data_IF_818436807932
#
_entry.id   IF_818436807932
#
_cell.length_a   1.000
_cell.length_b   1.000
_cell.length_c   1.000
_cell.angle_alpha   90.00
_cell.angle_beta   90.00
_cell.angle_gamma   90.00
#
_symmetry.space_group_name_H-M   'P 1'
#
loop_
_entity.id
_entity.type
_entity.pdbx_description
1 polymer ?
#
# COMPACT_ATOMS: atom_id res chain seq x y z
N UNK A 1 27.06 -19.65 -32.21
CA UNK A 1 26.64 -18.34 -31.07
C UNK A 1 25.28 -18.55 -29.97
N UNK A 2 25.69 -18.82 -29.01
CA UNK A 2 24.56 -18.89 -27.88
C UNK A 2 24.28 -17.61 -27.68
N UNK A 3 23.19 -16.88 -27.90
CA UNK A 3 22.09 -15.64 -27.48
C UNK A 3 22.13 -16.01 -25.99
N UNK A 4 22.71 -14.99 -24.97
CA UNK A 4 22.82 -15.28 -23.45
C UNK A 4 20.90 -14.40 -23.01
N UNK A 5 20.49 -15.23 -22.81
CA UNK A 5 18.98 -14.59 -22.30
C UNK A 5 19.30 -13.36 -21.08
N UNK A 6 18.99 -12.13 -20.83
CA UNK A 6 18.90 -11.30 -19.92
C UNK A 6 17.71 -11.68 -19.56
N UNK A 7 18.08 -12.09 -18.07
CA UNK A 7 16.74 -12.27 -16.78
C UNK A 7 16.59 -10.47 -16.71
N UNK A 8 15.88 -9.95 -16.77
CA UNK A 8 15.25 -8.80 -16.48
C UNK A 8 14.57 -8.69 -15.06
N UNK A 9 14.85 -8.68 -13.98
CA UNK A 9 14.64 -8.55 -12.68
C UNK A 9 13.44 -7.52 -13.02
N UNK A 10 12.39 -7.20 -13.33
CA UNK A 10 11.61 -5.83 -13.69
C UNK A 10 10.95 -5.62 -12.10
N UNK A 11 11.24 -4.97 -11.46
CA UNK A 11 10.18 -4.02 -10.35
C UNK A 11 8.90 -4.78 -10.31
N UNK A 12 7.94 -5.35 -9.52
CA UNK A 12 6.16 -5.48 -9.85
C UNK A 12 5.97 -4.06 -9.61
N UNK A 13 5.86 -3.58 -10.73
CA UNK A 13 4.40 -1.90 -10.74
C UNK A 13 3.67 -2.44 -10.68
N UNK A 14 2.56 -2.30 -9.76
CA UNK A 14 1.35 -2.51 -9.86
C UNK A 14 0.55 -1.49 -10.32
N UNK A 15 -0.62 -1.79 -11.27
CA UNK A 15 -1.59 -0.66 -11.51
C UNK A 15 -2.81 -0.90 -11.46
N UNK A 16 -3.28 0.42 -11.28
CA UNK A 16 -4.34 0.75 -11.00
C UNK A 16 -5.30 0.63 -12.27
N UNK A 17 -6.64 0.51 -12.20
CA UNK A 17 -7.27 1.05 -13.74
C UNK A 17 -7.77 2.68 -13.89
N UNK A 18 -7.64 3.23 -15.22
CA UNK A 18 -7.24 4.99 -14.79
C UNK A 18 -8.44 5.40 -14.88
N UNK A 19 -9.43 4.98 -15.32
CA UNK A 19 -11.53 5.06 -15.44
C UNK A 19 -12.01 5.40 -14.19
N UNK A 20 -11.74 3.55 -13.55
CA UNK A 20 -12.41 3.74 -12.31
C UNK A 20 -11.96 4.38 -11.03
N UNK A 21 -10.39 4.40 -10.99
CA UNK A 21 -9.56 5.74 -10.22
C UNK A 21 -10.10 6.43 -10.35
N UNK A 22 -10.07 7.41 -11.48
CA UNK A 22 -10.57 8.51 -11.47
C UNK A 22 -12.07 9.19 -11.02
N UNK A 23 -12.76 8.35 -12.06
CA UNK A 23 -14.47 8.62 -11.73
C UNK A 23 -14.82 8.27 -10.05
N UNK A 24 -14.13 7.74 -9.37
CA UNK A 24 -14.00 7.17 -7.99
C UNK A 24 -15.62 6.44 -7.74
N UNK A 25 -16.12 4.90 -8.54
CA UNK A 25 -17.25 4.56 -8.64
C UNK A 25 -17.86 4.42 -7.01
N UNK A 26 -16.99 4.11 -6.08
CA UNK A 26 -17.38 3.92 -4.88
C UNK A 26 -17.32 4.53 -4.06
N UNK A 27 -18.20 4.45 -2.61
CA UNK A 27 -18.21 5.67 -2.07
C UNK A 27 -17.43 5.50 -1.49
N UNK A 28 -16.21 6.61 -0.46
CA UNK A 28 -15.14 6.23 0.30
C UNK A 28 -15.76 6.15 1.71
N UNK A 29 -16.56 6.07 2.00
CA UNK A 29 -17.48 6.35 3.40
C UNK A 29 -17.66 4.42 3.68
N UNK A 30 -16.76 4.21 5.18
CA UNK A 30 -16.88 3.09 5.25
C UNK A 30 -18.79 2.88 5.28
N UNK A 31 -19.38 3.00 5.69
CA UNK A 31 -20.92 3.12 6.74
C UNK A 31 -21.26 4.36 5.71
N UNK A 32 -22.52 3.46 5.35
CA UNK A 32 -24.01 4.36 4.72
C UNK A 32 -25.19 3.85 5.52
N UNK A 33 -25.82 5.11 4.88
CA UNK A 33 -27.79 4.15 5.34
C UNK A 33 -27.72 3.29 4.09
N UNK A 34 -28.46 2.49 4.61
CA UNK A 34 -28.91 1.30 3.38
C UNK A 34 -29.79 1.50 2.62
N UNK A 35 -30.54 2.93 2.78
CA UNK A 35 -31.42 3.79 2.13
C UNK A 35 -30.45 4.47 1.09
N UNK A 36 -29.23 5.11 1.09
CA UNK A 36 -28.76 5.63 0.30
C UNK A 36 -28.56 4.49 -0.99
N UNK A 37 -29.30 4.46 -2.09
CA UNK A 37 -29.35 3.55 -2.95
C UNK A 37 -29.00 4.10 -4.34
N UNK A 38 -28.62 5.56 -4.48
CA UNK A 38 -28.38 6.18 -5.82
C UNK A 38 -27.84 7.51 -5.53
N UNK A 39 -26.47 7.50 -6.63
CA UNK A 39 -26.09 9.12 -6.70
C UNK A 39 -26.16 9.49 -7.96
N UNK A 40 -25.72 10.76 -7.89
CA UNK A 40 -25.58 11.44 -9.48
C UNK A 40 -24.55 12.46 -9.01
N UNK A 41 -23.39 12.43 -9.80
CA UNK A 41 -22.09 13.62 -10.40
C UNK A 41 -22.72 14.21 -11.56
N UNK A 42 -22.58 15.30 -11.66
CA UNK A 42 -22.10 16.16 -12.82
C UNK A 42 -20.91 16.95 -12.58
N UNK A 43 -19.89 16.69 -14.13
CA UNK A 43 -18.86 17.52 -13.61
C UNK A 43 -18.35 17.93 -14.65
N UNK A 44 -17.05 18.57 -14.97
CA UNK A 44 -16.56 18.92 -16.64
C UNK A 44 -14.79 17.78 -17.08
N UNK A 45 -15.21 17.57 -18.01
CA UNK A 45 -13.96 16.94 -18.72
C UNK A 45 -13.50 17.33 -19.49
N UNK A 46 -12.01 18.23 -19.69
CA UNK A 46 -11.66 18.50 -20.86
C UNK A 46 -12.59 19.50 -21.18
N UNK A 47 -13.25 20.29 -20.60
CA UNK A 47 -13.95 21.17 -20.88
C UNK A 47 -15.80 21.17 -21.54
N UNK A 48 -15.17 19.56 -21.14
CA UNK A 48 -17.30 18.85 -21.87
C UNK A 48 -17.87 18.83 -20.07
N UNK A 49 -19.07 18.82 -20.60
CA UNK A 49 -20.26 18.14 -19.44
C UNK A 49 -20.05 16.85 -19.58
N UNK A 50 -20.09 16.42 -18.27
CA UNK A 50 -19.71 14.60 -18.14
C UNK A 50 -20.79 14.78 -16.86
N UNK A 51 -21.45 12.99 -16.71
CA UNK A 51 -22.32 12.77 -15.63
C UNK A 51 -21.92 11.76 -15.45
N UNK A 52 -21.85 11.31 -13.97
CA UNK A 52 -21.54 9.62 -13.58
C UNK A 52 -22.66 9.63 -12.61
N UNK A 53 -23.23 8.39 -12.79
CA UNK A 53 -24.24 7.96 -12.21
C UNK A 53 -24.30 6.35 -11.03
N UNK A 54 -24.56 5.94 -10.06
CA UNK A 54 -24.57 4.80 -9.86
C UNK A 54 -26.47 4.49 -9.43
N UNK A 55 -26.77 3.40 -9.19
CA UNK A 55 -28.23 2.89 -8.92
C UNK A 55 -27.92 1.38 -8.32
N UNK A 56 -28.37 0.98 -7.23
CA UNK A 56 -27.99 -0.12 -6.40
C UNK A 56 -29.19 -0.19 -5.91
N UNK A 57 -29.31 -1.54 -5.18
CA UNK A 57 -30.17 -2.45 -4.02
C UNK A 57 -29.97 -2.14 -3.16
N UNK A 58 -31.38 -1.96 -1.89
CA UNK A 58 -30.98 -1.54 -0.83
C UNK A 58 -30.70 -2.86 -0.27
N UNK A 59 -31.04 -4.09 -0.57
CA UNK A 59 -31.02 -5.59 -0.28
C UNK A 59 -29.21 -5.66 0.18
N UNK A 60 -29.33 -5.45 -1.29
CA UNK A 60 -27.47 -5.61 -0.35
C UNK A 60 -26.38 -4.22 0.20
N UNK A 61 -27.43 -3.82 1.19
CA UNK A 61 -26.59 -2.23 1.55
C UNK A 61 -26.27 -0.98 0.96
N UNK A 62 -27.21 -0.87 -0.26
CA UNK A 62 -27.13 0.54 -0.74
C UNK A 62 -25.69 -0.20 -1.87
N UNK A 63 -25.71 1.41 -2.58
CA UNK A 63 -24.06 1.97 -2.88
C UNK A 63 -23.14 1.07 -2.88
N UNK A 64 -22.28 0.82 -3.64
CA UNK A 64 -20.32 0.26 -3.32
C UNK A 64 -20.26 1.33 -2.45
N UNK A 65 -19.27 1.10 -1.33
CA UNK A 65 -18.74 2.18 -0.42
C UNK A 65 -17.88 0.96 0.31
N UNK A 66 -16.86 2.20 1.02
CA UNK A 66 -16.27 1.21 1.70
C UNK A 66 -15.00 0.04 1.67
N UNK A 67 -15.34 -0.53 2.60
CA UNK A 67 -14.24 -1.85 1.84
C UNK A 67 -14.43 -2.21 0.56
N UNK A 68 -15.71 -1.93 -0.51
CA UNK A 68 -15.59 -2.26 -1.73
C UNK A 68 -14.28 -1.55 -2.41
N UNK A 69 -14.10 -0.63 -2.30
CA UNK A 69 -12.88 0.08 -2.73
C UNK A 69 -11.67 -0.98 -3.01
N UNK A 70 -11.32 -1.59 -2.11
CA UNK A 70 -10.61 -2.61 -1.68
C UNK A 70 -10.42 -3.76 -2.64
N UNK A 71 -12.22 -4.70 -2.35
CA UNK A 71 -12.24 -5.34 -2.86
C UNK A 71 -11.99 -5.62 -4.56
N UNK A 72 -12.85 -3.96 -5.31
CA UNK A 72 -12.68 -3.83 -6.44
C UNK A 72 -11.42 -3.95 -7.21
N UNK A 73 -10.22 -3.35 -6.28
CA UNK A 73 -8.77 -3.27 -6.56
C UNK A 73 -7.86 -4.72 -6.60
N UNK A 74 -8.70 -5.66 -5.85
CA UNK A 74 -8.22 -7.13 -5.61
C UNK A 74 -8.50 -7.34 -6.91
N UNK A 75 -9.75 -7.50 -7.37
CA UNK A 75 -9.78 -8.16 -8.92
C UNK A 75 -9.65 -7.15 -9.48
N UNK A 76 -9.25 -6.21 -10.07
CA UNK A 76 -7.83 -5.87 -11.02
C UNK A 76 -7.09 -6.23 -10.83
N UNK A 77 -6.20 -6.43 -9.88
CA UNK A 77 -4.82 -6.81 -9.38
C UNK A 77 -4.62 -8.74 -10.03
N UNK A 78 -5.88 -9.02 -9.42
CA UNK A 78 -5.92 -10.56 -9.79
C UNK A 78 -6.25 -10.99 -11.37
N UNK A 79 -7.40 -10.03 -12.15
CA UNK A 79 -7.00 -10.09 -13.09
C UNK A 79 -5.96 -9.79 -14.28
N UNK A 80 -4.85 -8.89 -13.91
CA UNK A 80 -4.10 -8.49 -14.24
C UNK A 80 -2.43 -9.87 -13.74
N UNK A 81 -3.02 -9.78 -12.69
CA UNK A 81 -1.64 -11.86 -12.75
C UNK A 81 -2.23 -12.39 -13.06
N UNK A 82 -3.66 -12.85 -13.38
CA UNK A 82 -4.23 -14.13 -15.16
C UNK A 82 -3.76 -13.99 -15.86
N UNK A 83 -2.72 -12.65 -16.64
CA UNK A 83 -2.29 -12.62 -17.77
C UNK A 83 -3.77 -11.78 -18.87
N UNK A 84 -4.69 -10.91 -17.97
CA UNK A 84 -5.56 -10.11 -18.62
C UNK A 84 -6.23 -11.07 -19.56
N UNK A 85 -7.11 -12.25 -19.43
CA UNK A 85 -7.77 -13.07 -19.89
C UNK A 85 -8.71 -12.19 -20.63
N UNK A 86 -9.07 -12.47 -22.02
CA UNK A 86 -10.10 -11.40 -23.04
C UNK A 86 -11.37 -11.69 -22.61
N UNK A 87 -11.75 -12.77 -22.12
CA UNK A 87 -13.18 -12.95 -21.69
C UNK A 87 -13.51 -11.96 -20.24
N UNK A 88 -12.23 -11.64 -19.63
CA UNK A 88 -12.60 -10.78 -18.35
C UNK A 88 -12.76 -11.66 -17.63
N UNK A 89 -12.39 -12.96 -17.06
CA UNK A 89 -12.98 -14.19 -16.26
C UNK A 89 -11.54 -14.30 -15.45
N UNK A 90 -11.77 -14.15 -13.98
CA UNK A 90 -10.52 -14.92 -13.29
C UNK A 90 -11.64 -15.92 -12.73
N UNK A 91 -10.57 -17.22 -12.36
CA UNK A 91 -11.09 -18.17 -10.87
C UNK A 91 -10.04 -17.66 -10.46
N UNK A 92 -10.31 -17.64 -8.83
CA UNK A 92 -9.63 -17.80 -7.64
C UNK A 92 -10.17 -18.06 -6.55
N UNK A 93 -9.66 -17.98 -5.42
CA UNK A 93 -10.59 -18.40 -3.82
C UNK A 93 -10.78 -16.99 -3.72
N UNK A 94 -11.55 -17.19 -2.52
CA UNK A 94 -12.27 -16.01 -1.55
C UNK A 94 -10.61 -15.75 -0.46
N UNK A 95 -10.11 -16.64 -0.07
CA UNK A 95 -8.87 -16.52 0.52
C UNK A 95 -7.81 -15.47 -0.02
N UNK A 96 -7.69 -15.88 -1.58
CA UNK A 96 -6.77 -14.98 -2.36
C UNK A 96 -7.48 -13.69 -2.62
N UNK A 97 -8.48 -13.43 -2.84
CA UNK A 97 -8.81 -11.77 -2.85
C UNK A 97 -8.75 -11.04 -1.40
N UNK A 98 -8.85 -12.04 -0.22
CA UNK A 98 -8.75 -10.95 0.99
C UNK A 98 -7.30 -10.97 1.40
N UNK A 99 -6.10 -11.76 1.20
CA UNK A 99 -4.49 -11.73 1.09
C UNK A 99 -4.13 -10.41 0.43
N UNK A 100 -5.00 -10.61 -0.65
CA UNK A 100 -4.07 -9.27 -1.72
C UNK A 100 -4.48 -8.32 -1.58
N UNK A 101 -5.40 -8.11 -0.54
CA UNK A 101 -5.81 -6.59 -0.24
C UNK A 101 -5.05 -6.67 1.40
N UNK A 102 -4.32 -7.12 1.90
CA UNK A 102 -3.72 -7.36 3.40
C UNK A 102 -4.95 -7.99 4.65
N UNK A 103 -5.74 -8.07 4.15
CA UNK A 103 -7.26 -8.72 5.04
C UNK A 103 -6.91 -10.08 5.78
N UNK A 104 -7.43 -9.79 6.95
CA UNK A 104 -7.62 -11.03 7.91
C UNK A 104 -8.53 -12.46 7.14
N UNK A 105 -8.22 -13.11 7.16
CA UNK A 105 -9.00 -14.60 6.62
C UNK A 105 -10.25 -15.10 7.67
N UNK A 106 -10.80 -14.77 9.02
CA UNK A 106 -12.05 -15.03 9.16
C UNK A 106 -13.47 -14.77 8.73
N UNK A 107 -14.39 -15.34 9.30
CA UNK A 107 -15.70 -15.23 8.92
C UNK A 107 -15.98 -14.23 8.68
N UNK A 108 -15.54 -13.08 9.04
CA UNK A 108 -16.32 -11.90 9.26
C UNK A 108 -16.11 -11.22 7.69
N UNK A 109 -14.91 -11.10 7.71
CA UNK A 109 -14.24 -10.97 6.47
C UNK A 109 -14.60 -11.39 5.17
N UNK A 110 -14.71 -13.31 5.56
CA UNK A 110 -15.33 -13.56 4.18
C UNK A 110 -17.16 -13.19 4.26
N UNK A 111 -17.58 -12.81 5.10
CA UNK A 111 -19.15 -12.33 4.93
C UNK A 111 -19.44 -10.57 4.16
N UNK A 112 -17.65 -9.99 4.64
CA UNK A 112 -17.88 -8.69 4.23
C UNK A 112 -17.57 -8.94 2.73
N UNK A 113 -16.74 -9.65 1.92
CA UNK A 113 -16.51 -10.25 1.08
C UNK A 113 -17.31 -10.55 0.27
N UNK A 114 -17.97 -11.22 0.24
CA UNK A 114 -19.76 -11.65 0.05
C UNK A 114 -20.68 -10.70 -0.08
N UNK A 115 -20.39 -9.94 0.60
CA UNK A 115 -21.66 -8.95 0.92
C UNK A 115 -21.21 -7.64 0.07
N UNK A 116 -19.87 -7.47 -0.23
CA UNK A 116 -19.28 -6.44 -1.53
C UNK A 116 -19.27 -7.06 -2.56
N UNK A 117 -19.08 -8.21 -3.26
CA UNK A 117 -19.14 -8.65 -4.43
C UNK A 117 -20.54 -8.72 -4.85
N UNK A 118 -21.84 -9.42 -4.33
CA UNK A 118 -23.32 -8.57 -3.96
C UNK A 118 -23.50 -7.50 -4.69
N UNK A 119 -22.73 -6.45 -4.08
CA UNK A 119 -23.06 -4.92 -4.42
C UNK A 119 -21.93 -4.88 -5.59
N UNK A 120 -21.14 -5.08 -5.59
CA UNK A 120 -20.06 -4.75 -7.32
C UNK A 120 -20.93 -6.05 -8.24
N UNK A 121 -21.82 -6.88 -8.19
CA UNK A 121 -22.52 -7.40 -9.26
C UNK A 121 -23.64 -7.18 -9.49
N UNK A 122 -24.40 -5.88 -8.33
CA UNK A 122 -25.81 -5.69 -8.61
C UNK A 122 -25.90 -3.93 -9.25
N UNK A 123 -24.45 -3.51 -8.61
CA UNK A 123 -24.71 -1.88 -8.64
C UNK A 123 -24.36 -1.48 -10.11
N UNK A 124 -25.33 -0.64 -10.44
CA UNK A 124 -25.49 -0.64 -12.11
C UNK A 124 -24.68 0.94 -12.27
N UNK A 125 -23.41 1.42 -12.57
CA UNK A 125 -22.94 2.77 -12.88
C UNK A 125 -23.32 3.01 -14.09
N UNK A 126 -23.59 4.57 -14.55
CA UNK A 126 -23.52 5.16 -16.11
C UNK A 126 -22.57 6.71 -15.84
N UNK A 127 -21.61 6.24 -17.28
CA UNK A 127 -20.76 7.44 -17.04
C UNK A 127 -21.06 7.78 -18.24
N UNK A 128 -21.58 9.21 -18.36
CA UNK A 128 -21.87 9.84 -19.38
C UNK A 128 -21.00 10.93 -19.99
N UNK A 129 -20.41 10.61 -21.69
CA UNK A 129 -19.50 11.30 -21.75
C UNK A 129 -18.09 11.46 -20.75
N UNK A 130 -17.94 10.20 -19.86
CA UNK A 130 -17.06 10.08 -19.21
C UNK A 130 -16.29 9.06 -18.78
N UNK A 131 -15.88 8.45 -19.79
CA UNK A 131 -15.53 6.59 -19.68
C UNK A 131 -14.72 7.41 -20.82
N UNK A 132 -12.99 7.02 -20.89
CA UNK A 132 -11.92 7.02 -21.78
C UNK A 132 -11.70 5.62 -22.59
N UNK A 133 -12.03 5.70 -24.01
CA UNK A 133 -11.95 4.74 -24.73
C UNK A 133 -10.99 4.82 -25.63
N UNK A 134 -9.78 4.46 -26.09
CA UNK A 134 -8.89 5.29 -26.94
C UNK A 134 -8.57 6.98 -26.83
N UNK A 135 -8.63 7.83 -28.18
CA UNK A 135 -8.91 9.22 -27.78
C UNK A 135 -9.77 9.65 -27.63
N UNK A 136 -10.97 8.92 -27.31
CA UNK A 136 -12.54 9.53 -27.14
C UNK A 136 -13.27 9.55 -26.29
N UNK A 137 -13.99 10.70 -25.82
CA UNK A 137 -14.87 10.15 -24.73
C UNK A 137 -16.44 9.87 -24.73
N UNK A 138 -16.87 8.91 -24.22
CA UNK A 138 -17.74 7.86 -24.26
C UNK A 138 -18.81 7.24 -23.37
N UNK A 139 -20.40 7.02 -23.81
CA UNK A 139 -21.04 6.86 -22.58
C UNK A 139 -21.40 5.78 -22.37
N UNK A 140 -20.92 5.05 -20.97
CA UNK A 140 -20.88 3.50 -20.68
C UNK A 140 -21.75 3.24 -19.77
N UNK A 141 -22.81 2.26 -19.76
CA UNK A 141 -23.70 1.76 -18.53
C UNK A 141 -23.04 0.28 -18.34
N UNK A 142 -22.67 0.09 -17.10
CA UNK A 142 -22.25 -1.38 -16.50
C UNK A 142 -22.01 -1.38 -15.42
N UNK A 143 -22.23 -2.91 -14.69
CA UNK A 143 -21.92 -3.13 -13.59
C UNK A 143 -20.32 -3.82 -13.33
N UNK A 144 -19.99 -3.44 -12.42
CA UNK A 144 -18.47 -3.87 -11.70
C UNK A 144 -18.19 -5.33 -12.07
N UNK A 145 -19.02 -6.09 -11.83
CA UNK A 145 -18.92 -7.31 -11.83
C UNK A 145 -19.82 -7.88 -12.53
N UNK A 146 -19.73 -8.48 -13.78
CA UNK A 146 -20.70 -9.17 -14.89
C UNK A 146 -21.08 -10.31 -14.61
N UNK A 147 -20.44 -11.41 -14.02
CA UNK A 147 -20.51 -12.65 -13.79
C UNK A 147 -20.43 -13.20 -12.27
N UNK A 148 -20.57 -13.07 -11.75
CA UNK A 148 -20.41 -13.96 -10.58
C UNK A 148 -21.05 -15.55 -9.93
N UNK A 149 -19.80 -16.65 -9.99
CA UNK A 149 -20.16 -17.78 -9.53
C UNK A 149 -19.25 -18.21 -8.30
N UNK A 150 -19.87 -19.02 -7.29
CA UNK A 150 -19.16 -19.15 -6.31
C UNK A 150 -19.28 -20.70 -6.13
N UNK A 151 -18.27 -21.54 -5.13
CA UNK A 151 -18.82 -22.40 -4.41
C UNK A 151 -19.09 -22.28 -2.43
N UNK A 152 -20.15 -22.98 -2.10
CA UNK A 152 -20.23 -22.54 -0.66
C UNK A 152 -20.08 -24.23 -0.55
N UNK A 153 -19.39 -24.62 1.28
CA UNK A 153 -20.00 -25.64 2.03
C UNK A 153 -20.80 -26.07 3.15
N UNK A 154 -21.02 -24.85 2.77
CA UNK A 154 -22.73 -24.41 4.21
C UNK A 154 -23.68 -23.92 3.21
N UNK A 155 -25.28 -24.54 4.16
CA UNK A 155 -26.51 -24.04 3.79
C UNK A 155 -26.88 -22.80 3.63
N UNK A 156 -26.47 -21.92 3.81
CA UNK A 156 -26.10 -20.72 4.40
C UNK A 156 -25.56 -19.89 2.65
N UNK A 157 -24.79 -20.57 1.97
CA UNK A 157 -24.59 -20.02 0.90
C UNK A 157 -23.26 -18.93 1.35
N UNK A 158 -22.51 -19.24 2.39
CA UNK A 158 -21.30 -18.59 2.74
C UNK A 158 -20.29 -18.62 1.99
N UNK A 159 -19.30 -17.98 2.26
CA UNK A 159 -17.95 -17.75 1.75
C UNK A 159 -16.89 -18.55 2.87
N UNK A 160 -15.93 -19.51 2.35
CA UNK A 160 -14.83 -19.62 3.49
C UNK A 160 -13.57 -19.57 2.65
N UNK A 161 -12.60 -19.78 3.30
CA UNK A 161 -11.57 -20.15 2.49
C UNK A 161 -11.63 -20.95 1.04
N UNK A 162 -12.11 -21.75 1.30
CA UNK A 162 -12.44 -22.86 0.47
C UNK A 162 -13.16 -22.41 -0.85
N UNK A 163 -13.78 -21.50 -1.29
CA UNK A 163 -14.67 -21.23 -1.40
C UNK A 163 -13.96 -20.72 -2.73
N UNK A 164 -14.30 -21.55 -3.90
CA UNK A 164 -13.91 -21.25 -5.45
C UNK A 164 -14.58 -20.19 -6.11
N UNK A 165 -14.04 -18.99 -6.68
CA UNK A 165 -14.62 -18.18 -7.42
C UNK A 165 -14.35 -17.99 -8.95
N UNK A 166 -15.41 -18.03 -9.55
CA UNK A 166 -15.47 -17.76 -11.26
C UNK A 166 -16.34 -16.19 -11.40
N UNK A 167 -15.27 -15.38 -11.08
CA UNK A 167 -15.91 -13.57 -11.39
C UNK A 167 -15.18 -13.08 -12.92
N UNK A 168 -16.77 -12.64 -13.49
CA UNK A 168 -16.22 -11.90 -14.69
C UNK A 168 -16.38 -10.21 -14.38
N UNK A 169 -15.09 -9.77 -14.83
CA UNK A 169 -15.31 -8.04 -14.75
C UNK A 169 -16.05 -7.52 -16.08
N UNK A 170 -16.86 -6.54 -15.51
CA UNK A 170 -17.40 -5.60 -16.89
C UNK A 170 -16.78 -5.60 -18.16
N UNK A 171 -17.00 -5.55 -19.29
CA UNK A 171 -16.40 -5.59 -20.46
C UNK A 171 -15.42 -4.07 -20.42
N UNK A 172 -16.22 -2.80 -20.25
CA UNK A 172 -15.79 -2.00 -19.99
C UNK A 172 -14.50 -1.68 -19.50
N UNK A 173 -14.34 -2.53 -18.33
CA UNK A 173 -12.83 -2.10 -17.87
C UNK A 173 -12.01 -3.28 -18.17
N UNK A 174 -12.14 -4.40 -18.77
CA UNK A 174 -11.45 -5.05 -19.51
C UNK A 174 -10.63 -4.77 -20.51
N UNK A 175 -11.59 -4.11 -21.30
CA UNK A 175 -10.93 -3.62 -22.49
C UNK A 175 -10.27 -2.49 -22.25
N UNK A 176 -10.41 -1.49 -20.99
CA UNK A 176 -9.50 -0.45 -20.56
C UNK A 176 -8.41 -0.78 -20.24
N UNK A 177 -8.60 -2.27 -19.10
CA UNK A 177 -6.81 -2.39 -19.02
C UNK A 177 -6.25 -2.75 -20.16
N UNK A 178 -6.53 -3.86 -21.28
CA UNK A 178 -6.51 -4.58 -22.14
C UNK A 178 -5.25 -3.17 -23.05
N UNK A 179 -6.65 -2.24 -23.35
CA UNK A 179 -6.09 -0.95 -23.94
C UNK A 179 -5.14 0.04 -23.02
N UNK A 180 -3.94 -0.56 -22.29
CA UNK A 180 -3.31 0.03 -21.10
C UNK A 180 -3.81 1.57 -20.65
N UNK A 181 -4.69 1.20 -20.70
CA UNK A 181 -5.00 2.23 -19.80
C UNK A 181 -5.07 2.36 -18.04
N UNK A 182 -3.75 1.82 -17.64
CA UNK A 182 -3.62 2.18 -16.39
C UNK A 182 -3.01 3.19 -16.08
N UNK A 183 -2.67 3.11 -14.38
CA UNK A 183 -2.27 4.09 -13.68
C UNK A 183 -1.25 3.31 -13.10
N UNK A 184 0.59 3.44 -12.45
CA UNK A 184 1.41 2.95 -11.22
C UNK A 184 0.37 3.05 -10.06
N UNK A 185 0.53 2.28 -9.67
CA UNK A 185 0.09 2.61 -7.92
C UNK A 185 1.00 2.33 -6.97
N UNK A 186 1.08 3.15 -5.84
CA UNK A 186 2.04 2.55 -4.98
C UNK A 186 1.72 1.46 -4.02
N UNK A 187 1.82 0.63 -3.90
CA UNK A 187 1.04 -0.72 -3.27
C UNK A 187 1.96 -0.49 -1.71
N UNK A 188 3.03 -0.09 -1.35
CA UNK A 188 3.96 -0.47 -0.29
C UNK A 188 2.78 1.60 0.53
N UNK A 189 2.79 2.70 0.03
CA UNK A 189 1.98 3.58 0.63
C UNK A 189 0.57 2.88 0.88
N UNK A 190 0.03 2.56 -0.27
CA UNK A 190 -1.86 1.81 -0.13
C UNK A 190 -1.46 1.21 1.09
N UNK A 191 -0.84 -0.14 1.15
CA UNK A 191 -0.86 -1.16 2.59
C UNK A 191 -0.20 -0.62 3.84
N UNK A 192 0.31 0.77 3.86
CA UNK A 192 0.93 1.45 4.92
C UNK A 192 -0.42 1.77 5.62
N UNK A 193 -1.64 2.27 4.84
CA UNK A 193 -2.54 3.15 5.42
C UNK A 193 -3.74 2.05 5.63
N UNK A 194 -3.79 2.50 7.20
CA UNK A 194 -4.85 1.89 8.20
C UNK A 194 -6.20 1.52 7.39
N UNK A 195 -7.01 3.01 7.09
CA UNK A 195 -7.99 3.27 7.24
C UNK A 195 -8.64 2.60 5.62
N UNK A 196 -9.99 2.13 5.66
CA UNK A 196 -10.20 2.03 3.94
C UNK A 196 -10.75 2.99 3.04
N UNK A 197 -11.09 4.29 4.04
CA UNK A 197 -11.40 5.39 3.30
C UNK A 197 -10.34 6.02 2.88
N UNK A 198 -9.28 6.03 3.68
CA UNK A 198 -8.05 6.72 3.46
C UNK A 198 -7.17 6.29 2.11
N UNK A 199 -7.55 4.61 2.22
CA UNK A 199 -7.03 3.85 0.90
C UNK A 199 -7.53 4.46 -0.12
N UNK A 200 -9.06 4.79 -0.31
CA UNK A 200 -10.25 5.11 -1.11
C UNK A 200 -9.82 6.97 -1.40
N UNK A 201 -9.26 7.62 -0.89
CA UNK A 201 -9.45 8.92 -0.77
C UNK A 201 -7.73 8.75 -1.32
N UNK A 202 -7.09 8.15 -0.85
CA UNK A 202 -5.61 8.09 -1.56
C UNK A 202 -5.36 8.17 -2.73
N UNK A 203 -6.32 6.82 -3.44
CA UNK A 203 -6.63 6.50 -5.02
C UNK A 203 -7.37 7.99 -5.53
N UNK A 204 -8.00 8.18 -5.47
CA UNK A 204 -8.74 9.27 -5.85
C UNK A 204 -7.89 10.91 -5.87
N UNK A 205 -6.92 10.76 -5.16
CA UNK A 205 -6.33 12.09 -4.78
C UNK A 205 -4.99 11.54 -6.27
N UNK A 206 -4.56 10.67 -5.86
CA UNK A 206 -3.48 10.19 -6.94
C UNK A 206 -3.76 10.52 -8.34
N UNK A 207 -5.52 9.68 -8.94
CA UNK A 207 -6.05 10.28 -10.27
C UNK A 207 -6.08 11.49 -10.18
N UNK A 208 -6.19 12.29 -9.57
CA UNK A 208 -6.13 13.80 -9.84
C UNK A 208 -5.08 14.15 -9.88
N UNK A 209 -3.69 13.68 -9.30
CA UNK A 209 -2.51 14.16 -9.80
C UNK A 209 -1.95 14.22 -10.91
N UNK A 210 -2.55 13.46 -11.85
CA UNK A 210 -1.62 13.43 -13.09
C UNK A 210 -2.54 14.14 -14.01
N UNK A 211 -2.07 14.61 -14.94
CA UNK A 211 -2.29 15.54 -16.38
C UNK A 211 -2.48 15.01 -17.03
N UNK A 212 -3.33 15.51 -18.22
CA UNK A 212 -3.18 14.95 -19.36
C UNK A 212 -2.49 14.46 -20.58
N UNK A 213 -1.00 15.23 -20.38
CA UNK A 213 0.17 15.15 -20.80
C UNK A 213 1.28 13.94 -20.22
N UNK A 214 0.90 13.60 -18.84
CA UNK A 214 1.63 12.79 -18.31
C UNK A 214 2.13 13.30 -16.80
N UNK A 215 2.27 14.96 -16.85
CA UNK A 215 2.69 15.76 -15.48
C UNK A 215 1.92 14.97 -14.41
N UNK A 216 2.81 15.69 -13.76
CA UNK A 216 1.87 15.72 -11.87
C UNK A 216 2.27 16.94 -11.64
N UNK A 217 0.33 17.08 -10.47
CA UNK A 217 0.40 18.83 -10.41
C UNK A 217 1.07 18.48 -8.55
N UNK A 218 1.90 19.65 -8.23
CA UNK A 218 2.12 19.78 -6.80
C UNK A 218 1.12 20.44 -6.04
N UNK A 219 -0.24 20.40 -6.32
CA UNK A 219 -1.33 21.07 -5.67
C UNK A 219 -2.26 20.31 -6.42
N UNK A 220 -3.65 20.26 -5.23
CA UNK A 220 -4.61 19.83 -5.93
C UNK A 220 -5.64 20.94 -5.26
N UNK A 221 -6.38 21.86 -6.22
CA UNK A 221 -7.53 22.58 -5.30
C UNK A 221 -8.84 22.55 -5.90
N UNK A 222 -9.91 22.27 -4.82
CA UNK A 222 -11.13 21.47 -5.52
C UNK A 222 -11.97 22.12 -4.69
N UNK A 223 -13.69 22.70 -5.14
CA UNK A 223 -14.35 22.65 -4.12
C UNK A 223 -15.05 21.99 -3.09
N UNK A 224 -15.02 22.13 -1.34
CA UNK A 224 -15.39 21.28 -0.88
C UNK A 224 -16.76 20.53 -1.29
N UNK A 225 -17.75 20.74 -1.40
CA UNK A 225 -19.28 20.36 -2.00
C UNK A 225 -18.75 19.33 -3.22
N UNK A 226 -18.21 19.70 -4.35
CA UNK A 226 -17.93 18.90 -5.25
C UNK A 226 -16.96 18.35 -5.22
N UNK A 227 -15.93 18.24 -4.00
CA UNK A 227 -15.18 17.14 -3.63
C UNK A 227 -16.00 16.21 -2.94
N UNK A 228 -17.22 16.55 -2.23
CA UNK A 228 -18.20 15.62 -1.29
C UNK A 228 -18.84 15.22 -2.35
N UNK A 229 -19.18 15.31 -3.20
CA UNK A 229 -19.68 14.71 -4.88
C UNK A 229 -18.62 13.78 -5.42
N UNK A 230 -17.94 14.16 -5.37
CA UNK A 230 -16.46 13.14 -6.24
C UNK A 230 -16.66 12.17 -4.98
N UNK A 231 -16.48 12.02 -3.69
CA UNK A 231 -16.24 11.61 -2.69
C UNK A 231 -16.98 9.82 -2.58
N UNK A 232 -18.45 11.04 -3.11
CA UNK A 232 -19.73 10.09 -2.89
C UNK A 232 -20.16 10.05 -1.69
N UNK A 233 -19.95 11.75 -0.35
CA UNK A 233 -20.04 11.74 0.62
C UNK A 233 -21.58 11.88 0.79
N UNK A 234 -22.09 11.00 1.66
CA UNK A 234 -23.60 11.12 2.00
C UNK A 234 -23.89 12.42 2.09
N UNK A 235 -23.52 12.75 3.22
CA UNK A 235 -23.76 14.66 4.02
C UNK A 235 -22.73 15.21 2.96
N UNK A 236 -23.37 16.23 2.58
CA UNK A 236 -22.51 17.01 1.76
C UNK A 236 -22.33 18.35 2.38
N UNK A 237 -22.67 18.77 3.62
CA UNK A 237 -22.45 19.59 4.83
C UNK A 237 -20.67 20.08 4.70
N UNK A 238 -20.33 21.12 4.31
CA UNK A 238 -19.07 21.59 4.19
C UNK A 238 -18.68 20.69 6.04
N UNK A 239 -19.12 21.26 6.84
CA UNK A 239 -18.74 21.15 8.27
C UNK A 239 -18.84 19.34 8.43
N UNK A 240 -19.55 18.32 7.81
CA UNK A 240 -19.19 17.46 8.19
C UNK A 240 -18.90 16.16 6.97
N UNK A 241 -18.14 17.21 5.59
CA UNK A 241 -17.40 16.84 4.55
C UNK A 241 -15.99 16.69 5.81
N UNK A 242 -15.74 17.95 5.90
CA UNK A 242 -14.45 18.05 6.66
C UNK A 242 -13.83 16.68 7.47
N UNK A 243 -15.27 16.86 8.87
CA UNK A 243 -15.14 16.18 9.74
C UNK A 243 -15.27 14.39 9.20
N UNK A 244 -15.66 13.84 8.03
CA UNK A 244 -15.67 12.88 7.43
C UNK A 244 -13.92 12.53 6.90
N UNK A 245 -13.48 13.73 6.20
CA UNK A 245 -11.92 13.85 5.85
C UNK A 245 -10.77 13.78 6.42
N UNK A 246 -11.24 14.34 7.39
CA UNK A 246 -9.88 14.68 8.37
C UNK A 246 -9.32 13.84 9.17
N UNK A 247 -9.48 12.55 9.33
CA UNK A 247 -8.84 11.56 9.82
C UNK A 247 -7.59 10.76 8.33
N UNK A 248 -8.57 10.90 7.50
CA UNK A 248 -7.76 10.25 6.68
C UNK A 248 -6.56 11.27 5.53
N UNK A 249 -6.91 12.84 6.25
CA UNK A 249 -5.75 14.02 5.81
C UNK A 249 -4.82 13.90 7.08
N UNK A 250 -4.85 13.20 8.30
CA UNK A 250 -3.95 13.70 8.84
C UNK A 250 -3.31 12.29 8.71
N UNK A 251 -3.84 10.86 8.63
CA UNK A 251 -2.69 10.06 8.21
C UNK A 251 -1.96 10.07 6.87
N UNK A 252 -2.75 10.41 5.50
CA UNK A 252 -2.06 11.26 4.36
C UNK A 252 -0.67 11.75 4.32
N UNK A 253 -1.56 12.99 5.29
CA UNK A 253 0.63 13.41 5.75
C UNK A 253 1.41 12.92 6.50
N UNK A 254 1.09 12.07 7.47
CA UNK A 254 2.02 11.56 8.41
C UNK A 254 2.34 10.45 7.59
N UNK A 255 1.53 9.64 6.32
CA UNK A 255 2.76 8.51 5.51
C UNK A 255 3.40 9.20 4.36
N UNK A 256 3.27 10.82 4.63
CA UNK A 256 4.23 11.36 3.43
C UNK A 256 3.41 11.26 2.24
N UNK A 257 2.75 11.63 1.88
CA UNK A 257 1.91 11.44 0.28
C UNK A 257 1.29 12.64 0.22
N UNK A 258 0.96 13.60 1.41
CA UNK A 258 0.95 14.80 1.05
C UNK A 258 1.43 15.58 2.18
N UNK A 259 1.86 16.44 1.44
CA UNK A 259 2.82 17.67 2.61
C UNK A 259 1.55 18.68 3.55
N UNK A 260 0.95 18.85 2.83
CA UNK A 260 -0.46 19.50 4.02
C UNK A 260 -1.67 19.70 3.18
N UNK A 261 -2.58 19.58 3.67
CA UNK A 261 -4.54 20.43 3.69
C UNK A 261 -4.26 21.23 4.17
N UNK A 262 -4.74 22.42 3.27
CA UNK A 262 -5.26 23.64 3.56
C UNK A 262 -7.37 23.93 3.28
N UNK A 263 -7.65 24.74 4.28
CA UNK A 263 -9.01 25.02 3.95
C UNK A 263 -9.48 26.48 3.48
N UNK A 264 -9.64 27.32 2.47
CA UNK A 264 -9.41 28.47 2.18
C UNK A 264 -11.16 28.56 1.94
N UNK A 265 -11.74 29.91 2.55
CA UNK A 265 -13.25 30.04 2.23
C UNK A 265 -14.03 29.58 2.94
N UNK A 266 -15.34 30.11 2.93
CA UNK A 266 -16.45 29.79 4.01
C UNK A 266 -18.26 29.27 3.55
N UNK A 267 -18.61 28.17 4.09
CA UNK A 267 -19.72 27.36 3.83
C UNK A 267 -19.42 26.75 2.67
N UNK A 268 -20.82 26.81 1.30
CA UNK A 268 -20.43 25.56 0.28
C UNK A 268 -19.26 26.45 -0.79
N UNK A 269 -18.69 27.73 -0.34
CA UNK A 269 -17.61 28.11 -1.44
C UNK A 269 -16.44 27.91 -0.91
N UNK A 270 -16.50 26.77 -0.32
CA UNK A 270 -15.20 26.75 0.65
C UNK A 270 -14.23 25.70 -0.51
N UNK A 271 -12.76 25.67 -0.49
CA UNK A 271 -11.79 25.22 -1.43
C UNK A 271 -11.25 24.09 -0.29
N UNK A 272 -10.81 23.10 -0.78
CA UNK A 272 -10.10 22.03 0.09
C UNK A 272 -9.05 22.37 -1.01
N UNK A 273 -7.30 22.28 -0.36
CA UNK A 273 -6.32 22.54 -0.93
C UNK A 273 -5.32 21.53 -0.42
N UNK A 274 -5.19 20.10 -1.21
CA UNK A 274 -4.15 19.21 -1.39
C UNK A 274 -3.02 19.66 -1.94
N UNK A 275 -1.11 19.42 -1.19
CA UNK A 275 -0.49 19.59 -1.33
C UNK A 275 0.21 18.76 -1.44
N UNK A 276 0.48 17.88 -2.57
CA UNK A 276 1.64 17.05 -2.72
C UNK A 276 3.03 17.02 -1.80
N UNK A 277 3.60 15.99 -1.47
CA UNK A 277 4.79 16.36 -1.20
C UNK A 277 5.02 15.67 -2.22
N UNK A 278 6.45 16.85 -2.30
CA UNK A 278 7.64 16.98 -3.28
C UNK A 278 8.06 15.55 -3.59
N UNK A 279 7.79 14.75 -4.76
CA UNK A 279 8.29 13.54 -5.57
C UNK A 279 8.94 12.74 -4.58
N UNK A 280 8.02 11.71 -4.03
CA UNK A 280 8.39 10.35 -3.76
C UNK A 280 9.15 9.49 -5.35
N UNK A 281 8.46 10.00 -6.42
CA UNK A 281 9.25 9.45 -7.67
C UNK A 281 10.68 9.81 -7.61
N UNK A 282 11.89 8.97 -7.02
CA UNK A 282 13.39 8.96 -6.68
C UNK A 282 13.77 9.40 -7.91
N UNK A 283 14.65 10.49 -8.49
CA UNK A 283 15.06 10.74 -10.03
C UNK A 283 16.13 9.28 -9.98
N UNK A 284 16.20 9.05 -11.32
CA UNK A 284 16.74 7.88 -11.48
C UNK A 284 18.61 7.67 -11.06
N UNK A 285 18.92 9.07 -10.85
CA UNK A 285 20.47 8.76 -9.62
C UNK A 285 20.02 8.53 -8.35
N UNK A 286 18.82 9.18 -7.59
CA UNK A 286 18.15 8.57 -6.38
C UNK A 286 17.77 7.01 -6.23
N UNK A 287 17.22 6.13 -7.34
CA UNK A 287 17.06 5.14 -7.59
C UNK A 287 18.19 4.47 -7.71
N UNK A 288 19.03 4.80 -8.18
CA UNK A 288 20.96 4.33 -8.49
C UNK A 288 21.54 4.17 -7.19
N UNK A 289 21.01 5.12 -6.31
CA UNK A 289 21.31 5.25 -4.31
C UNK A 289 20.94 4.39 -4.14
N UNK A 290 19.37 4.02 -3.45
CA UNK A 290 18.85 2.92 -3.43
C UNK A 290 19.44 1.62 -3.94
N UNK A 291 19.70 1.43 -5.12
CA UNK A 291 20.36 0.27 -5.88
C UNK A 291 21.34 -0.39 -5.06
N UNK A 292 22.87 0.59 -4.92
CA UNK A 292 23.27 0.87 -4.43
C UNK A 292 23.41 0.64 -2.74
N UNK A 293 22.49 1.26 -1.77
CA UNK A 293 22.55 0.80 -0.57
C UNK A 293 21.97 -0.02 -0.60
N UNK A 294 20.98 -1.16 -1.18
CA UNK A 294 20.45 -2.18 -0.88
C UNK A 294 21.58 -3.49 -1.17
N UNK A 295 22.67 -3.47 -2.11
CA UNK A 295 24.19 -4.40 -2.15
C UNK A 295 24.84 -4.13 -1.11
N UNK A 296 24.72 -3.09 -0.18
CA UNK A 296 25.48 -3.25 1.17
C UNK A 296 24.72 -3.72 2.49
N UNK A 297 23.32 -4.01 1.80
CA UNK A 297 22.08 -5.22 2.46
C UNK A 297 21.29 -3.84 3.72
N UNK A 298 21.27 -2.77 3.14
CA UNK A 298 20.01 -1.80 3.35
C UNK A 298 18.37 -1.49 2.88
N UNK A 299 18.40 -1.85 3.82
CA UNK A 299 16.58 -2.14 3.46
C UNK A 299 15.87 -1.14 2.50
N UNK A 300 15.45 -1.12 1.40
CA UNK A 300 15.09 -0.68 0.60
C UNK A 300 13.93 0.90 1.59
N UNK A 301 12.92 0.33 2.35
CA UNK A 301 12.39 1.58 2.87
C UNK A 301 13.22 2.30 3.70
N UNK A 302 14.21 1.70 4.08
CA UNK A 302 15.50 2.60 4.70
C UNK A 302 16.40 3.43 4.08
N UNK A 303 16.81 3.03 2.75
CA UNK A 303 17.55 3.79 1.85
C UNK A 303 16.52 5.17 1.46
N UNK A 304 15.30 5.11 1.13
CA UNK A 304 14.32 6.05 0.75
C UNK A 304 14.12 6.95 2.28
N UNK A 305 14.09 6.68 3.43
CA UNK A 305 14.03 7.62 4.50
C UNK A 305 15.20 7.97 4.69
N UNK A 306 16.30 7.80 4.37
CA UNK A 306 17.59 8.30 4.11
C UNK A 306 17.52 9.21 3.10
N UNK A 307 17.53 8.96 1.90
CA UNK A 307 17.66 10.24 0.93
C UNK A 307 16.47 11.16 1.34
N UNK A 308 15.52 11.12 2.06
CA UNK A 308 14.33 11.68 2.09
C UNK A 308 14.90 12.85 2.90
N UNK A 309 15.28 12.27 3.99
CA UNK A 309 16.14 13.05 5.17
C UNK A 309 17.40 13.97 5.15
N UNK A 310 18.65 13.24 4.58
CA UNK A 310 20.01 13.45 4.35
C UNK A 310 20.18 14.42 2.56
N UNK A 311 19.23 13.90 2.26
CA UNK A 311 19.34 14.18 0.38
C UNK A 311 20.70 13.46 -0.29
N UNK A 312 20.58 13.06 -1.52
CA UNK A 312 20.87 12.47 -2.17
C UNK A 312 22.13 13.08 -2.87
N UNK A 313 23.22 14.09 -2.49
CA UNK A 313 24.29 14.86 -2.43
C UNK A 313 24.96 13.97 -1.51
N UNK A 314 24.18 13.92 0.01
CA UNK A 314 25.02 13.67 1.07
C UNK A 314 25.07 11.86 1.14
N UNK A 315 24.10 11.14 0.28
CA UNK A 315 24.42 10.03 0.53
C UNK A 315 24.86 9.25 -0.14
N UNK A 316 25.63 9.92 -1.62
CA UNK A 316 26.33 9.89 -2.11
C UNK A 316 27.79 10.02 -1.40
N UNK A 317 27.95 10.99 -0.99
CA UNK A 317 29.45 11.08 -0.27
C UNK A 317 29.85 10.21 0.94
N UNK A 318 28.79 10.00 1.55
CA UNK A 318 28.30 9.15 2.79
C UNK A 318 29.38 7.37 1.99
N UNK A 319 28.48 7.18 0.65
CA UNK A 319 28.71 6.26 0.23
C UNK A 319 30.07 5.85 -0.13
N UNK A 320 30.77 7.06 -1.08
CA UNK A 320 32.06 6.96 -1.31
C UNK A 320 32.62 6.94 -0.01
N UNK A 321 32.88 7.45 1.60
CA UNK A 321 33.80 7.28 2.42
C UNK A 321 33.42 5.91 3.29
N UNK A 322 32.03 5.36 3.05
CA UNK A 322 32.18 3.80 3.61
C UNK A 322 32.93 3.38 2.64
N UNK A 323 32.49 2.78 1.48
CA UNK A 323 33.72 2.18 0.50
C UNK A 323 35.35 2.46 1.01
N UNK A 324 35.63 3.60 1.02
CA UNK A 324 36.94 3.53 1.38
C UNK A 324 37.31 3.05 2.52
N UNK A 325 36.51 3.37 3.80
CA UNK A 325 37.07 2.83 4.91
C UNK A 325 37.32 0.93 4.57
N UNK A 326 35.58 0.26 3.63
CA UNK A 326 35.66 -0.92 3.23
C UNK A 326 37.82 -1.39 2.53
N UNK A 327 37.97 -0.66 1.89
CA UNK A 327 39.12 -0.53 0.97
C UNK A 327 40.59 -0.34 1.89
N UNK A 328 40.08 -0.01 2.97
CA UNK A 328 41.36 0.30 4.04
C UNK A 328 41.83 -0.65 5.27
N UNK A 329 40.90 -1.46 4.54
CA UNK A 329 40.47 -2.79 5.34
C UNK A 329 39.85 -3.21 6.44
N UNK A 330 39.22 -2.35 6.96
CA UNK A 330 38.06 -2.33 8.05
C UNK A 330 36.60 -3.26 7.28
N UNK A 331 36.77 -4.28 8.78
CA UNK A 331 35.90 -5.29 8.03
C UNK A 331 34.71 -4.81 9.24
N UNK A 332 33.15 -4.48 8.92
CA UNK A 332 32.68 -4.67 10.27
C UNK A 332 31.59 -5.86 9.87
N UNK A 333 31.14 -6.18 11.55
CA UNK A 333 30.30 -7.70 11.53
C UNK A 333 28.85 -7.52 11.11
N UNK A 334 28.27 -5.92 10.75
CA UNK A 334 27.25 -5.77 10.27
C UNK A 334 27.68 -4.57 9.17
N UNK A 335 27.53 -5.20 8.06
CA UNK A 335 28.08 -3.86 7.11
C UNK A 335 26.63 -2.83 6.60
N UNK A 336 25.47 -3.30 6.60
CA UNK A 336 24.15 -2.48 6.51
C UNK A 336 24.75 -1.14 8.01
N UNK A 337 24.33 -2.43 9.20
CA UNK A 337 24.19 -1.12 10.19
C UNK A 337 25.74 -0.44 10.16
N UNK A 338 26.63 -0.01 9.77
CA UNK A 338 27.70 0.64 9.51
C UNK A 338 27.75 1.72 8.28
N UNK A 339 26.92 1.06 7.25
CA UNK A 339 26.70 2.22 6.32
C UNK A 339 26.03 2.84 6.91
N UNK A 340 24.39 2.56 7.45
CA UNK A 340 23.64 4.06 8.05
C UNK A 340 23.93 4.44 9.04
N UNK A 341 25.30 3.83 10.21
CA UNK A 341 25.78 4.86 10.98
C UNK A 341 26.50 5.95 9.87
N UNK A 342 27.65 5.25 9.24
CA UNK A 342 28.31 6.40 8.14
C UNK A 342 27.27 7.84 7.89
N UNK A 343 26.18 7.13 7.53
CA UNK A 343 25.33 8.20 6.91
C UNK A 343 24.63 8.98 7.44
N UNK A 344 24.35 8.53 8.94
CA UNK A 344 23.56 8.98 10.26
C UNK A 344 24.70 10.13 10.95
N UNK A 345 26.18 9.98 10.69
CA UNK A 345 27.16 10.45 11.54
C UNK A 345 27.53 12.07 11.24
N UNK A 346 27.01 12.78 12.01
CA UNK A 346 27.13 13.85 12.17
C UNK A 346 28.01 14.95 12.62
N UNK A 347 28.94 14.12 14.07
CA UNK A 347 29.49 14.26 14.25
C UNK A 347 31.28 13.98 14.28
N UNK A 348 31.26 13.76 13.48
CA UNK A 348 32.83 13.42 12.45
C UNK A 348 33.10 12.07 12.95
N UNK A 349 32.71 11.49 13.72
CA UNK A 349 32.86 9.83 14.14
C UNK A 349 33.87 9.36 12.98
N UNK A 350 34.09 9.02 11.69
CA UNK A 350 34.92 8.87 10.79
C UNK A 350 35.36 9.70 10.03
N UNK A 351 36.86 9.35 10.26
CA UNK A 351 37.93 10.23 9.22
C UNK A 351 37.98 9.75 8.37
N UNK A 352 38.15 10.60 7.29
CA UNK A 352 38.61 10.85 5.82
C UNK A 352 39.79 9.83 5.76
N UNK A 353 39.45 8.92 4.73
CA UNK A 353 41.01 7.89 4.16
C UNK A 353 41.95 8.68 3.65
N UNK A 354 42.81 8.65 2.97
CA UNK A 354 43.93 8.51 2.71
C UNK A 354 43.50 8.85 0.80
N UNK A 355 43.22 10.07 0.16
CA UNK A 355 43.00 10.11 -1.32
C UNK A 355 41.83 10.96 -1.54
N UNK A 356 40.90 10.57 -0.31
CA UNK A 356 39.66 11.33 -0.16
C UNK A 356 39.60 12.99 -0.99
N UNK A 357 38.69 13.26 -1.87
CA UNK A 357 38.33 14.71 -2.33
C UNK A 357 36.80 14.77 -1.57
N UNK A 358 36.84 15.79 -0.91
CA UNK A 358 35.68 15.77 -0.19
C UNK A 358 35.14 17.31 -1.57
N UNK A 359 33.93 17.24 -1.83
CA UNK A 359 33.36 18.27 -2.48
C UNK A 359 32.44 18.83 -1.64
N UNK A 360 32.61 19.50 -1.13
CA UNK A 360 31.50 20.81 -0.45
C UNK A 360 32.05 21.53 0.74
N UNK A 361 32.64 22.88 0.95
CA UNK A 361 32.78 23.75 1.77
C UNK A 361 31.92 23.71 3.05
N UNK A 362 32.11 24.00 3.87
CA UNK A 362 31.92 24.33 5.64
C UNK A 362 30.87 25.28 5.31
N UNK A 363 29.51 25.38 5.03
CA UNK A 363 28.54 26.49 5.48
C UNK A 363 28.26 26.55 7.16
N UNK A 364 29.12 27.12 7.64
CA UNK A 364 28.31 27.61 9.30
C UNK A 364 26.83 27.97 9.41
N UNK A 365 26.33 27.00 10.24
CA UNK A 365 24.53 27.29 10.77
C UNK A 365 25.05 27.48 12.53
N UNK A 366 25.44 28.56 12.84
CA UNK A 366 25.09 29.52 14.53
C UNK A 366 24.66 28.46 15.24
N UNK A 367 25.25 28.17 16.19
CA UNK A 367 25.36 28.14 17.20
C UNK A 367 24.15 28.62 18.15
N UNK A 368 22.75 28.24 18.33
CA UNK A 368 21.92 28.45 19.57
C UNK A 368 20.95 27.02 19.87
N UNK A 369 21.42 26.40 20.51
CA UNK A 369 20.59 25.11 20.96
C UNK A 369 21.05 23.99 21.88
N UNK A 370 22.58 24.60 22.10
CA UNK A 370 23.17 23.80 22.73
C UNK A 370 23.37 23.94 24.44
N UNK A 371 22.70 24.07 25.09
CA UNK A 371 22.08 24.55 26.76
C UNK A 371 20.91 23.66 26.88
N UNK A 372 21.35 22.17 27.49
CA UNK A 372 20.82 21.64 28.33
C UNK A 372 20.95 19.89 27.86
N UNK A 373 22.06 19.49 27.96
CA UNK A 373 22.55 18.41 27.80
C UNK A 373 23.93 18.05 29.26
N UNK A 374 23.59 17.61 30.13
CA UNK A 374 23.57 17.52 31.29
C UNK A 374 23.40 16.95 32.42
N UNK A 375 23.41 15.53 32.96
CA UNK A 375 22.84 14.94 34.09
C UNK A 375 21.23 14.61 33.54
N UNK A 376 21.15 13.41 33.38
CA UNK A 376 21.60 12.15 34.55
C UNK A 376 21.63 10.83 33.73
N UNK A 377 22.85 9.93 33.87
CA UNK A 377 23.02 8.64 33.61
C UNK A 377 22.12 7.93 34.88
N UNK A 378 21.39 7.09 34.52
CA UNK A 378 20.87 5.87 35.56
C UNK A 378 20.16 5.47 35.15
N UNK A 379 21.01 4.08 34.77
CA UNK A 379 20.20 2.88 34.48
C UNK A 379 19.00 2.35 34.43
N UNK A 380 18.29 2.44 32.82
CA UNK A 380 17.12 1.52 32.34
C UNK A 380 17.49 0.14 31.29
N UNK A 381 17.28 -0.50 31.39
CA UNK A 381 17.67 -1.69 30.47
C UNK A 381 16.97 -1.19 28.61
N UNK A 382 17.67 -1.55 27.91
CA UNK A 382 17.13 -1.16 26.54
C UNK A 382 15.69 -1.53 26.28
N UNK A 383 14.81 -0.47 26.38
CA UNK A 383 13.34 -0.67 25.63
C UNK A 383 13.35 -1.43 24.30
N UNK A 384 12.75 -2.24 24.68
CA UNK A 384 12.37 -3.47 23.21
C UNK A 384 11.67 -2.54 22.01
N UNK A 385 11.98 -2.91 20.69
CA UNK A 385 11.37 -1.88 19.82
C UNK A 385 9.82 -1.83 20.00
N UNK A 386 9.39 -0.93 19.46
CA UNK A 386 7.72 -1.04 19.26
C UNK A 386 7.16 -1.83 18.60
N UNK A 387 7.35 -3.06 17.53
CA UNK A 387 6.68 -3.20 17.13
C UNK A 387 6.34 -4.59 17.94
N UNK A 388 6.82 -4.67 19.05
CA UNK A 388 6.98 -5.69 20.26
C UNK A 388 5.49 -5.55 21.20
N UNK A 389 5.35 -4.82 21.37
CA UNK A 389 4.43 -3.80 22.55
C UNK A 389 2.83 -4.15 22.36
N UNK A 390 2.98 -4.93 21.20
CA UNK A 390 1.56 -5.66 20.97
C UNK A 390 1.13 -6.84 20.90
N UNK A 391 1.82 -7.67 21.40
CA UNK A 391 2.28 -9.01 21.73
C UNK A 391 1.44 -9.33 22.83
N UNK A 392 1.64 -8.73 23.89
CA UNK A 392 1.42 -8.87 25.60
C UNK A 392 -0.60 -8.67 25.53
N UNK A 393 -1.30 -8.00 24.57
CA UNK A 393 -2.69 -7.92 24.69
C UNK A 393 -3.34 -8.96 23.77
N UNK A 394 -3.06 -10.03 23.14
CA UNK A 394 -3.55 -11.30 22.50
C UNK A 394 -3.61 -12.17 22.93
N UNK A 395 -4.97 -12.99 23.26
CA UNK A 395 -4.76 -14.52 23.20
C UNK A 395 -3.64 -15.40 22.49
N UNK A 396 -3.88 -16.36 23.18
CA UNK A 396 -2.97 -17.74 22.85
C UNK A 396 -3.00 -17.81 21.21
N UNK A 397 -4.46 -17.87 20.78
CA UNK A 397 -4.66 -17.59 19.50
C UNK A 397 -4.28 -16.57 18.70
N UNK A 398 -4.32 -15.37 19.09
CA UNK A 398 -4.60 -14.22 18.41
C UNK A 398 -2.62 -14.04 18.27
N UNK A 399 -2.16 -14.27 19.35
CA UNK A 399 -0.47 -14.69 18.95
C UNK A 399 -0.03 -15.50 18.19
N UNK A 400 -0.68 -16.75 18.04
CA UNK A 400 -0.69 -17.46 16.62
C UNK A 400 -0.64 -16.92 15.56
N UNK A 401 -1.80 -16.43 15.49
CA UNK A 401 -2.11 -15.95 14.01
C UNK A 401 -1.39 -14.59 13.36
N UNK A 402 -0.86 -13.65 14.43
CA UNK A 402 -0.03 -12.60 14.23
C UNK A 402 1.35 -13.47 13.73
N UNK A 403 1.90 -14.44 14.29
CA UNK A 403 3.07 -14.84 14.16
C UNK A 403 3.25 -15.82 12.88
N UNK A 404 2.18 -16.02 12.39
CA UNK A 404 1.69 -17.07 11.03
C UNK A 404 1.52 -16.00 9.96
N UNK A 405 0.61 -14.60 10.22
CA UNK A 405 1.01 -13.74 9.20
C UNK A 405 2.52 -13.30 9.02
N UNK A 406 3.59 -13.06 9.77
CA UNK A 406 4.89 -13.03 9.94
C UNK A 406 5.57 -13.68 9.41
N UNK A 407 5.61 -15.05 9.60
CA UNK A 407 6.18 -16.55 8.85
C UNK A 407 5.74 -16.63 7.94
N UNK A 408 4.86 -16.02 7.46
CA UNK A 408 3.92 -16.48 5.83
C UNK A 408 4.36 -15.30 4.88
N UNK A 409 5.13 -14.48 5.43
CA UNK A 409 5.87 -13.34 4.22
C UNK A 409 7.56 -13.75 4.70
N UNK A 410 7.98 -14.42 5.74
CA UNK A 410 8.90 -14.34 6.01
C UNK A 410 9.91 -15.73 5.24
N UNK A 411 9.19 -16.87 5.32
CA UNK A 411 9.35 -18.09 4.93
C UNK A 411 9.05 -18.57 2.99
N UNK A 412 7.96 -17.61 2.93
CA UNK A 412 7.40 -17.91 1.34
C UNK A 412 7.59 -19.00 0.82
N UNK A 413 7.85 -19.33 -0.04
CA UNK A 413 7.82 -20.71 -1.44
C UNK A 413 8.59 -21.45 -0.85
N UNK A 414 9.51 -21.65 0.39
CA UNK A 414 10.44 -21.87 0.94
C UNK A 414 10.02 -23.21 2.33
N UNK A 415 9.02 -22.71 2.88
CA UNK A 415 7.93 -23.76 3.74
C UNK A 415 6.59 -24.02 2.77
N UNK A 416 6.57 -25.69 3.23
CA UNK A 416 5.41 -25.79 2.12
C UNK A 416 3.70 -25.72 2.79
N UNK A 417 2.69 -25.24 1.72
CA UNK A 417 1.76 -24.81 2.55
C UNK A 417 0.97 -25.58 3.59
N UNK A 418 1.04 -27.41 3.50
CA UNK A 418 0.74 -28.26 4.51
C UNK A 418 1.45 -27.80 5.60
N UNK A 419 2.11 -27.16 6.14
CA UNK A 419 2.72 -27.32 7.37
C UNK A 419 2.00 -25.97 8.44
N UNK A 420 1.53 -24.80 7.82
CA UNK A 420 1.38 -24.22 8.90
C UNK A 420 -0.02 -24.42 8.87
N UNK A 421 -0.75 -25.11 8.83
CA UNK A 421 -1.69 -25.84 10.37
C UNK A 421 -1.39 -26.54 11.25
N UNK A 422 -0.01 -27.56 10.73
CA UNK A 422 0.66 -28.03 12.11
C UNK A 422 1.22 -26.75 12.88
N UNK A 423 2.06 -25.83 12.51
CA UNK A 423 2.65 -24.64 13.16
C UNK A 423 1.61 -23.85 13.71
N UNK A 424 0.36 -23.60 13.30
CA UNK A 424 -0.99 -22.87 13.76
C UNK A 424 -1.15 -23.86 15.68
N UNK A 425 -1.27 -25.08 15.64
CA UNK A 425 -1.40 -25.97 16.31
C UNK A 425 -0.60 -25.62 17.48
N UNK A 426 0.62 -25.92 16.84
CA UNK A 426 2.07 -25.66 17.72
C UNK A 426 2.08 -24.73 18.95
N UNK A 427 1.48 -23.79 18.08
CA UNK A 427 1.30 -22.16 18.98
C UNK A 427 0.28 -21.69 19.37
N UNK A 428 -1.21 -22.68 19.44
CA UNK A 428 -2.34 -22.70 20.03
C UNK A 428 -2.02 -23.84 21.47
N UNK A 429 -1.29 -24.81 21.16
CA UNK A 429 -0.91 -25.67 22.20
C UNK A 429 0.37 -25.69 23.06
N UNK A 430 0.62 -24.26 22.82
CA UNK A 430 1.97 -23.76 23.61
C UNK A 430 3.16 -24.71 23.75
N UNK A 431 3.39 -25.54 22.64
CA UNK A 431 4.73 -26.31 22.08
C UNK A 431 5.74 -25.73 21.67
N UNK A 432 5.55 -24.57 20.62
CA UNK A 432 6.43 -23.55 20.35
C UNK A 432 5.65 -22.40 20.68
N UNK A 433 6.88 -21.23 21.12
CA UNK A 433 6.54 -19.88 21.24
C UNK A 433 6.58 -19.30 20.01
N UNK A 434 5.22 -18.59 19.63
CA UNK A 434 5.15 -17.74 18.57
C UNK A 434 6.13 -16.32 17.99
N UNK A 435 6.26 -15.89 19.30
CA UNK A 435 7.16 -14.51 19.54
C UNK A 435 8.47 -15.06 18.99
N UNK A 436 8.91 -16.18 19.90
CA UNK A 436 10.61 -16.53 19.58
C UNK A 436 10.59 -17.16 18.17
N UNK A 437 9.70 -18.00 17.91
CA UNK A 437 9.78 -18.61 15.87
C UNK A 437 9.88 -17.49 15.18
N UNK A 438 8.99 -16.17 15.31
CA UNK A 438 8.78 -15.41 14.38
C UNK A 438 10.34 -14.45 14.58
N UNK A 439 11.31 -14.33 16.00
CA UNK A 439 12.29 -13.10 15.35
C UNK A 439 13.25 -14.63 15.18
N UNK A 440 13.52 -15.43 15.66
CA UNK A 440 14.22 -16.75 15.14
C UNK A 440 14.20 -16.60 13.31
N UNK A 441 12.84 -16.52 12.67
CA UNK A 441 12.62 -16.47 11.41
C UNK A 441 13.43 -15.00 10.74
N UNK A 442 13.02 -14.05 11.50
CA UNK A 442 13.83 -12.80 10.97
C UNK A 442 15.05 -12.59 10.90
N UNK A 443 15.87 -13.27 12.45
CA UNK A 443 17.40 -13.80 12.48
C UNK A 443 17.37 -14.60 10.92
N UNK A 444 17.17 -15.98 10.74
CA UNK A 444 17.41 -16.15 10.14
C UNK A 444 17.82 -15.73 8.27
N UNK A 445 16.74 -15.20 8.31
CA UNK A 445 16.32 -14.22 7.13
C UNK A 445 17.43 -12.96 7.03
N UNK A 446 18.01 -12.24 7.71
CA UNK A 446 19.08 -11.23 7.95
C UNK A 446 20.14 -11.92 7.58
N UNK A 447 20.31 -13.18 8.39
CA UNK A 447 22.02 -14.10 8.04
C UNK A 447 22.03 -15.11 6.87
N UNK A 448 21.14 -15.10 6.75
CA UNK A 448 20.58 -15.79 4.91
C UNK A 448 20.78 -17.16 5.13
N UNK A 449 20.29 -17.35 6.39
CA UNK A 449 20.57 -19.01 6.37
C UNK A 449 19.48 -19.74 6.62
N UNK A 450 18.18 -19.01 6.13
CA UNK A 450 16.38 -19.75 6.33
C UNK A 450 16.47 -21.05 5.47
N UNK A 451 17.32 -21.95 5.08
CA UNK A 451 16.81 -22.94 4.38
C UNK A 451 17.28 -24.06 5.43
N UNK A 452 18.02 -23.81 6.33
CA UNK A 452 18.54 -24.43 7.49
C UNK A 452 17.25 -24.14 8.88
N UNK A 453 16.99 -22.82 8.71
CA UNK A 453 16.11 -22.78 9.58
C UNK A 453 14.51 -23.38 9.48
N UNK A 454 14.29 -23.51 8.26
CA UNK A 454 12.95 -23.95 7.67
C UNK A 454 13.51 -25.67 7.82
N UNK A 455 14.49 -26.16 8.01
CA UNK A 455 14.86 -27.69 8.09
C UNK A 455 14.52 -28.17 9.51
N UNK A 456 15.31 -27.36 10.71
CA UNK A 456 15.23 -27.22 11.74
C UNK A 456 13.43 -26.66 12.38
N UNK A 457 13.20 -26.38 11.73
CA UNK A 457 11.44 -26.01 12.19
C UNK A 457 10.29 -26.80 11.38
N UNK A 458 10.95 -27.54 10.45
CA UNK A 458 10.03 -28.65 9.98
C UNK A 458 10.25 -29.87 11.07
N UNK A 459 11.51 -30.53 11.37
CA UNK A 459 11.70 -31.20 12.41
C UNK A 459 10.77 -30.96 13.72
N UNK A 460 11.04 -29.71 14.64
CA UNK A 460 10.30 -29.49 15.90
C UNK A 460 8.69 -29.70 15.47
N UNK A 461 8.24 -29.39 14.48
CA UNK A 461 6.97 -29.75 13.93
C UNK A 461 6.54 -31.68 13.73
N UNK A 462 7.55 -32.58 13.54
CA UNK A 462 7.96 -34.03 13.04
C UNK A 462 7.35 -34.00 12.24
N UNK A 463 8.22 -33.28 10.61
CA UNK A 463 7.69 -34.24 9.61
C UNK A 463 8.89 -33.17 9.03
#
# INVERSE_FOLDING_TARGET
>A
MKQKKTDNNSEIVHFDEANVARLGLISIQERIPPSFTSWIVDFNLDGRPARLSCVAVAEHGGVPHGLDNDVSLALIALYQDAGCPEDGTIVTTAYRILTAIGWDTSGHYYQALKESLERLATATFTASEAWRSGKRWTTVKFRYIDRLEYTSEDDRLGLSGQSVLKIRLAREIVDSIRDKYLKPLDLQLLTSLERPLTRALYRLLDAQRVLPDGGEVMQFRVNIVEWAKACKIVDQTPAKVRRTLEGAHVELVERGYLSEVRYEGRGAKQEIIYVFAKDTSLSEEALEAVALLARYGVARSVAYDLINIYGLDRINERLNRFEAILQAGYTPRNRAGFLVDVIRDDEGKYADPAGFVSHVHPSKRSAAGARKAGAVHRSEEPEQPAEFADWEGLDARGRAEKALKMLSFILGKGFPTAYYGALMDAFVAGTLDPLEVTKAAIKAQIERRMARFIEELMQMLGV
#
